data_IF_074168887983
#
_entry.id   IF_074168887983
#
_cell.length_a   1.000
_cell.length_b   1.000
_cell.length_c   1.000
_cell.angle_alpha   90.00
_cell.angle_beta   90.00
_cell.angle_gamma   90.00
#
_symmetry.space_group_name_H-M   'P 1'
#
loop_
_entity.id
_entity.type
_entity.pdbx_description
1 polymer ?
#
# COMPACT_ATOMS: atom_id res chain seq x y z
N UNK A 1 -0.22 -11.88 0.40
CA UNK A 1 -0.53 -13.32 -0.31
C UNK A 1 -1.90 -14.05 0.33
N UNK A 2 -1.94 -13.96 1.63
CA UNK A 2 -3.44 -14.06 1.89
C UNK A 2 -4.77 -13.52 1.99
N UNK A 3 -4.42 -12.30 1.32
CA UNK A 3 -5.71 -11.26 1.46
C UNK A 3 -6.60 -11.42 0.54
N UNK A 4 -6.12 -11.80 -0.98
CA UNK A 4 -7.29 -12.18 -2.20
C UNK A 4 -8.22 -13.80 -1.14
N UNK A 5 -7.53 -14.63 -0.55
CA UNK A 5 -7.75 -15.95 -0.39
C UNK A 5 -8.72 -15.88 0.80
N UNK A 6 -8.26 -14.41 2.32
CA UNK A 6 -9.40 -14.47 2.61
C UNK A 6 -10.79 -13.48 2.20
N UNK A 7 -10.51 -12.88 1.30
CA UNK A 7 -12.16 -12.32 0.99
C UNK A 7 -12.74 -12.95 -0.41
N UNK A 8 -12.34 -14.31 -0.33
CA UNK A 8 -13.22 -15.07 -1.15
C UNK A 8 -13.61 -16.18 0.11
N UNK A 9 -12.72 -16.63 1.25
CA UNK A 9 -13.14 -17.72 2.08
C UNK A 9 -12.51 -16.71 3.34
N UNK A 10 -13.17 -16.60 4.11
CA UNK A 10 -13.20 -16.07 5.87
C UNK A 10 -12.73 -17.36 6.36
N UNK A 11 -13.45 -18.14 6.24
CA UNK A 11 -13.27 -19.61 7.09
C UNK A 11 -11.87 -20.43 6.58
N UNK A 12 -10.83 -20.01 6.12
CA UNK A 12 -9.66 -21.07 5.57
C UNK A 12 -9.48 -20.70 6.53
N UNK A 13 -8.72 -22.76 6.97
CA UNK A 13 -8.00 -22.84 7.48
C UNK A 13 -6.75 -23.40 7.18
N UNK A 14 -5.41 -23.02 7.91
CA UNK A 14 -4.06 -24.20 7.59
C UNK A 14 -3.68 -24.61 9.00
N UNK A 15 -3.87 -26.17 8.80
CA UNK A 15 -3.39 -27.06 10.28
C UNK A 15 -4.10 -26.50 11.23
N UNK A 16 -5.52 -26.97 11.11
CA UNK A 16 -6.30 -26.32 12.23
C UNK A 16 -6.51 -24.83 12.76
N UNK A 17 -5.43 -23.99 12.16
CA UNK A 17 -6.07 -22.36 12.77
C UNK A 17 -6.47 -21.82 11.63
N UNK A 18 -7.49 -20.77 11.66
CA UNK A 18 -8.60 -20.33 11.16
C UNK A 18 -7.94 -19.01 10.90
N UNK A 19 -7.24 -18.61 9.39
CA UNK A 19 -6.10 -17.56 8.76
C UNK A 19 -6.49 -15.86 9.41
N UNK A 20 -8.00 -15.78 9.12
CA UNK A 20 -8.43 -14.47 9.77
C UNK A 20 -8.01 -14.25 11.65
N UNK A 21 -8.38 -15.40 12.12
CA UNK A 21 -7.80 -15.14 13.71
C UNK A 21 -6.58 -15.07 13.98
N UNK A 22 -6.22 -15.77 13.20
CA UNK A 22 -4.38 -15.61 13.28
C UNK A 22 -4.46 -14.41 12.90
N UNK A 23 -4.40 -13.72 11.79
CA UNK A 23 -3.96 -12.14 11.34
C UNK A 23 -4.13 -11.42 12.09
N UNK A 24 -5.81 -11.49 12.67
CA UNK A 24 -6.21 -10.18 13.84
C UNK A 24 -5.37 -10.22 15.40
N UNK A 25 -5.00 -11.64 15.77
CA UNK A 25 -4.44 -11.64 16.60
C UNK A 25 -2.70 -10.74 16.24
N UNK A 26 -2.00 -11.65 15.53
CA UNK A 26 -0.90 -10.30 14.68
C UNK A 26 -1.13 -8.96 14.53
N UNK A 27 -1.82 -8.80 14.03
CA UNK A 27 -1.94 -7.16 14.27
C UNK A 27 -2.09 -6.88 15.84
N UNK A 28 -2.72 -7.00 16.58
CA UNK A 28 -3.12 -6.69 17.73
C UNK A 28 -1.56 -6.79 18.56
N UNK A 29 -0.88 -7.70 18.45
CA UNK A 29 0.70 -8.27 19.02
C UNK A 29 1.37 -7.14 18.21
N UNK A 30 1.11 -6.12 17.48
CA UNK A 30 1.99 -4.98 16.46
C UNK A 30 2.07 -4.04 17.85
N UNK A 31 0.77 -4.01 18.86
CA UNK A 31 0.63 -2.22 18.81
C UNK A 31 0.75 -3.12 20.92
N UNK A 32 0.62 -4.13 21.08
CA UNK A 32 0.86 -4.99 22.39
C UNK A 32 2.05 -4.17 22.92
N UNK A 33 2.58 -3.24 23.70
CA UNK A 33 3.79 -3.37 24.26
C UNK A 33 4.49 -4.41 25.47
N UNK A 34 4.02 -5.40 25.96
CA UNK A 34 4.23 -6.34 26.17
C UNK A 34 4.62 -7.63 25.54
N UNK A 35 4.50 -7.32 24.29
CA UNK A 35 4.39 -8.23 23.10
C UNK A 35 6.19 -8.17 22.44
N UNK A 36 6.50 -9.51 22.07
CA UNK A 36 8.17 -9.31 21.07
C UNK A 36 7.87 -8.73 19.83
N UNK A 37 6.20 -8.69 19.31
CA UNK A 37 6.09 -8.03 17.58
C UNK A 37 5.58 -6.49 18.37
N UNK A 38 5.85 -6.16 19.28
CA UNK A 38 5.35 -4.50 19.57
C UNK A 38 6.73 -4.05 18.58
N UNK A 39 5.36 -2.68 17.84
CA UNK A 39 6.26 -1.80 16.91
C UNK A 39 6.20 -0.35 17.45
N UNK A 40 7.10 0.37 18.10
CA UNK A 40 7.11 1.25 18.51
C UNK A 40 6.40 2.87 17.51
N UNK A 41 6.21 3.96 17.34
CA UNK A 41 6.10 5.10 16.85
C UNK A 41 7.04 5.38 16.41
N UNK A 42 7.13 5.82 15.28
CA UNK A 42 8.42 6.38 14.30
C UNK A 42 9.17 7.00 14.97
N UNK A 43 9.05 7.75 15.95
CA UNK A 43 9.56 9.21 16.53
C UNK A 43 10.62 9.95 15.64
N UNK A 44 11.84 10.04 15.93
CA UNK A 44 12.71 11.22 15.06
C UNK A 44 13.38 10.19 13.89
N UNK A 45 12.96 9.01 13.68
CA UNK A 45 13.88 7.74 12.70
C UNK A 45 13.76 8.20 11.63
N UNK A 46 14.47 8.40 10.44
CA UNK A 46 14.33 8.59 9.32
C UNK A 46 13.44 7.57 8.17
N UNK A 47 13.20 7.55 7.16
CA UNK A 47 12.75 6.46 6.02
C UNK A 47 13.39 4.91 7.23
N UNK A 48 12.32 4.17 6.73
CA UNK A 48 12.90 2.88 7.26
C UNK A 48 11.70 1.83 6.59
N UNK A 49 12.32 0.44 6.78
CA UNK A 49 11.49 -0.64 6.22
C UNK A 49 10.31 -0.81 6.99
N UNK A 50 9.99 -0.54 7.92
CA UNK A 50 8.67 -0.75 8.25
C UNK A 50 7.66 -0.03 7.47
N UNK A 51 7.78 1.77 7.17
CA UNK A 51 7.11 2.25 6.29
C UNK A 51 6.63 1.34 5.10
N UNK A 52 7.44 0.85 4.23
CA UNK A 52 7.51 -0.39 3.39
C UNK A 52 6.02 -1.61 3.46
N UNK A 53 6.52 -2.23 4.96
CA UNK A 53 5.47 -3.40 5.47
C UNK A 53 4.38 -2.92 5.65
N UNK A 54 4.22 -1.41 6.33
CA UNK A 54 2.81 -0.94 6.56
C UNK A 54 2.14 -0.34 5.33
N UNK A 55 2.67 -0.09 3.96
CA UNK A 55 2.25 0.22 2.87
C UNK A 55 2.33 -1.26 2.44
N UNK A 56 2.80 -2.22 2.42
CA UNK A 56 2.02 -3.60 1.90
C UNK A 56 0.64 -4.25 2.72
N UNK A 57 1.03 -3.85 4.31
CA UNK A 57 -0.20 -4.38 4.86
C UNK A 57 -1.75 -3.43 4.55
N UNK A 58 -1.08 -2.22 4.49
CA UNK A 58 -2.50 -1.25 4.07
C UNK A 58 -3.48 -1.74 2.35
N UNK A 59 -2.53 -2.25 1.52
CA UNK A 59 -2.85 -2.81 0.23
C UNK A 59 -3.74 -4.12 0.77
N UNK A 60 -2.66 -4.81 1.86
CA UNK A 60 -3.72 -6.45 1.67
C UNK A 60 -4.98 -6.00 2.70
N UNK A 61 -5.08 -5.04 3.57
CA UNK A 61 -6.23 -4.61 4.14
C UNK A 61 -7.65 -3.84 3.85
N UNK A 62 -7.33 -3.21 2.43
CA UNK A 62 -7.76 -2.67 1.32
C UNK A 62 -8.43 -4.00 0.80
N UNK A 63 -7.80 -5.15 0.16
CA UNK A 63 -8.76 -6.42 -0.12
C UNK A 63 -9.55 -6.79 0.68
N UNK A 64 -9.01 -7.30 2.07
CA UNK A 64 -9.79 -8.21 3.18
C UNK A 64 -9.93 -7.44 4.32
N UNK A 65 -9.73 -6.48 4.39
CA UNK A 65 -10.20 -5.24 5.83
C UNK A 65 -11.61 -5.85 6.36
N UNK A 66 -12.53 -6.10 5.36
CA UNK A 66 -14.11 -6.75 5.98
C UNK A 66 -13.68 -8.04 7.25
N UNK A 67 -12.82 -9.05 7.05
CA UNK A 67 -12.37 -10.07 7.26
C UNK A 67 -10.88 -9.60 8.59
N UNK A 68 -10.67 -9.20 8.47
CA UNK A 68 -9.25 -8.92 9.27
C UNK A 68 -9.17 -7.64 10.08
N UNK A 69 -9.76 -6.68 9.86
CA UNK A 69 -9.61 -5.10 10.16
C UNK A 69 -11.26 -4.73 10.54
N UNK A 70 -12.16 -5.15 9.98
CA UNK A 70 -13.18 -4.28 10.85
C UNK A 70 -13.76 -5.44 12.03
N UNK A 71 -13.60 -6.33 12.03
CA UNK A 71 -13.94 -7.04 13.53
C UNK A 71 -12.70 -6.73 14.95
N UNK A 72 -11.61 -6.19 14.46
CA UNK A 72 -10.54 -6.08 15.90
C UNK A 72 -11.62 -5.07 16.86
N UNK A 73 -11.02 -4.65 17.74
CA UNK A 73 -11.13 -3.73 18.10
C UNK A 73 -11.00 -2.64 18.81
N UNK A 74 -12.09 -1.23 18.57
CA UNK A 74 -11.90 -0.45 18.41
C UNK A 74 -10.66 0.61 18.99
N UNK A 75 -9.94 -0.13 20.21
CA UNK A 75 -8.65 0.50 21.08
C UNK A 75 -7.43 0.23 20.07
N UNK A 76 -7.46 -1.54 19.43
CA UNK A 76 -6.60 -2.20 18.57
C UNK A 76 -6.33 -1.37 17.50
N UNK A 77 -7.43 -1.10 16.79
CA UNK A 77 -7.47 -0.58 15.55
C UNK A 77 -6.83 1.32 15.65
N UNK A 78 -7.40 2.06 16.91
CA UNK A 78 -6.62 3.29 17.14
C UNK A 78 -5.12 3.24 17.25
N UNK A 79 -5.02 2.02 18.09
CA UNK A 79 -3.74 2.11 17.89
C UNK A 79 -2.51 1.86 17.20
N UNK A 80 -2.98 0.93 16.39
CA UNK A 80 -2.67 0.44 14.69
C UNK A 80 -2.20 1.40 13.78
N UNK A 81 -3.97 2.70 14.05
CA UNK A 81 -3.76 3.53 13.17
C UNK A 81 -2.53 4.67 13.70
N UNK A 82 -2.60 5.16 15.28
CA UNK A 82 -1.33 5.48 15.70
C UNK A 82 -0.13 5.85 15.46
N UNK A 83 0.35 4.50 15.20
CA UNK A 83 1.16 4.25 14.96
C UNK A 83 2.06 3.85 13.79
N UNK A 84 0.92 3.60 12.42
CA UNK A 84 1.38 2.86 10.88
C UNK A 84 0.97 4.59 10.71
N UNK A 85 0.30 5.66 11.32
CA UNK A 85 0.56 6.67 10.75
C UNK A 85 1.60 8.03 11.40
N UNK A 86 2.04 7.52 12.27
CA UNK A 86 3.54 7.85 12.52
C UNK A 86 4.66 7.91 12.17
N UNK A 87 5.01 6.82 10.86
CA UNK A 87 5.10 6.62 9.73
C UNK A 87 5.07 7.15 8.05
N UNK A 88 3.87 7.06 7.97
CA UNK A 88 2.91 7.64 6.91
C UNK A 88 3.31 8.91 6.86
N UNK A 89 2.84 9.46 7.80
CA UNK A 89 2.57 11.06 7.93
C UNK A 89 4.65 11.82 7.94
N UNK A 90 5.55 10.79 7.67
CA UNK A 90 6.68 10.86 8.07
C UNK A 90 7.86 11.07 6.93
N UNK A 91 9.04 11.40 7.17
CA UNK A 91 9.48 11.01 5.54
C UNK A 91 10.00 9.83 4.93
N UNK A 92 10.03 10.03 4.05
CA UNK A 92 10.20 8.89 2.73
C UNK A 92 11.17 8.92 2.16
N UNK A 93 11.87 7.96 1.29
CA UNK A 93 12.61 7.95 0.16
C UNK A 93 11.69 8.45 -1.04
N UNK A 94 12.56 9.32 -2.11
CA UNK A 94 12.19 9.66 -2.98
C UNK A 94 11.41 8.69 -3.86
N UNK A 95 10.99 9.01 -4.82
CA UNK A 95 9.95 8.18 -6.27
C UNK A 95 9.02 6.81 -5.82
N UNK A 96 8.95 5.65 -5.66
CA UNK A 96 8.13 4.89 -5.34
C UNK A 96 7.93 4.25 -3.81
N UNK A 97 8.87 4.65 -3.20
CA UNK A 97 8.24 4.70 -2.35
C UNK A 97 7.14 5.66 -1.72
N UNK A 98 7.52 6.55 -1.95
CA UNK A 98 5.98 7.31 -1.81
C UNK A 98 4.96 7.18 -1.65
N UNK A 99 4.54 5.44 -2.62
CA UNK A 99 3.38 4.47 -2.54
C UNK A 99 3.02 4.32 -1.14
N UNK A 100 3.74 3.82 -0.43
CA UNK A 100 3.86 2.93 0.82
C UNK A 100 3.10 4.37 2.12
N UNK A 101 3.63 5.25 1.67
CA UNK A 101 3.28 6.78 2.47
C UNK A 101 1.69 6.75 2.12
N UNK A 102 1.18 6.78 0.74
CA UNK A 102 0.01 7.04 0.15
C UNK A 102 -0.91 5.68 0.49
N UNK A 103 -0.74 4.56 0.24
CA UNK A 103 -1.48 3.49 0.89
C UNK A 103 -1.60 3.31 2.29
N UNK A 104 -0.73 4.12 3.07
CA UNK A 104 -1.24 3.74 4.44
C UNK A 104 -2.38 4.99 5.05
N UNK A 105 -2.36 6.17 4.34
CA UNK A 105 -2.83 7.30 4.40
C UNK A 105 -4.35 7.30 4.01
N UNK A 106 -4.30 6.37 2.67
CA UNK A 106 -5.04 6.51 2.08
C UNK A 106 -6.30 5.01 2.85
N UNK A 107 -5.70 4.50 3.50
CA UNK A 107 -6.68 3.12 3.94
C UNK A 107 -7.14 3.79 5.07
N UNK A 108 -6.38 4.36 6.03
CA UNK A 108 -6.95 5.15 7.50
C UNK A 108 -8.17 6.07 6.73
N UNK A 109 -7.67 7.42 5.97
CA UNK A 109 -8.86 7.98 5.63
C UNK A 109 -9.86 6.93 5.23
N UNK A 110 -10.13 6.30 4.21
CA UNK A 110 -11.07 5.33 3.74
C UNK A 110 -11.95 4.85 5.17
N UNK A 111 -11.02 4.24 6.23
CA UNK A 111 -11.99 3.56 7.51
C UNK A 111 -12.04 5.04 8.41
N UNK A 112 -12.31 6.40 8.11
CA UNK A 112 -12.97 7.55 8.53
C UNK A 112 -11.55 7.74 9.72
N UNK A 113 -10.35 7.66 9.12
CA UNK A 113 -9.55 8.18 10.42
C UNK A 113 -9.03 9.49 9.96
N UNK A 114 -8.74 10.63 10.69
CA UNK A 114 -7.96 12.07 9.85
C UNK A 114 -6.62 11.41 10.16
N UNK A 115 -6.54 12.12 8.60
CA UNK A 115 -4.36 11.89 8.23
C UNK A 115 -4.26 13.17 7.41
N UNK A 116 -2.92 13.59 7.32
CA UNK A 116 -2.14 14.35 6.43
C UNK A 116 -2.94 14.71 4.93
N UNK A 117 -4.12 15.46 4.30
CA UNK A 117 -4.49 15.00 3.02
C UNK A 117 -3.49 15.86 2.20
N UNK A 118 -2.86 17.18 2.74
CA UNK A 118 -2.02 17.68 1.90
C UNK A 118 -1.05 16.88 1.82
N UNK A 119 -0.15 15.98 2.63
CA UNK A 119 1.07 15.65 2.11
C UNK A 119 -0.06 14.36 1.61
N UNK A 120 -0.61 13.72 1.35
CA UNK A 120 -1.28 12.50 1.01
C UNK A 120 -1.82 12.91 -0.88
N UNK A 121 -1.66 13.94 -1.00
CA UNK A 121 -2.39 14.52 -2.56
C UNK A 121 -0.96 15.10 -2.78
N UNK A 122 0.13 15.42 -2.03
CA UNK A 122 1.70 15.77 -2.71
C UNK A 122 2.07 15.07 -3.07
N UNK A 123 2.16 13.80 -2.46
CA UNK A 123 3.26 12.22 -2.69
C UNK A 123 2.15 11.74 -3.86
N UNK A 124 0.85 11.85 -4.08
CA UNK A 124 0.67 11.28 -5.36
C UNK A 124 1.19 11.94 -6.62
N UNK A 125 0.91 13.04 -6.37
CA UNK A 125 0.87 14.27 -7.64
C UNK A 125 2.71 14.26 -8.12
N UNK A 126 3.22 14.08 -6.54
CA UNK A 126 4.99 13.63 -6.88
C UNK A 126 4.98 12.64 -7.75
N UNK A 127 4.46 11.51 -7.35
CA UNK A 127 4.62 10.11 -8.45
C UNK A 127 3.95 10.39 -9.45
N UNK A 128 2.81 10.65 -10.02
CA UNK A 128 3.06 11.16 -11.24
C UNK A 128 3.54 12.11 -12.04
N UNK A 129 4.53 13.12 -11.38
CA UNK A 129 5.10 14.07 -12.17
C UNK A 129 6.31 12.91 -12.80
N UNK A 130 6.93 11.60 -11.72
CA UNK A 130 8.27 10.82 -12.67
C UNK A 130 8.13 10.29 -13.59
N UNK A 131 6.19 10.50 -13.86
CA UNK A 131 5.97 10.04 -15.43
C UNK A 131 6.88 10.65 -16.44
N UNK A 132 7.52 9.31 -17.51
CA UNK A 132 8.21 9.99 -18.76
C UNK A 132 7.51 10.06 -20.34
N UNK A 133 6.28 9.24 -20.29
CA UNK A 133 5.65 8.68 -21.70
C UNK A 133 5.64 7.26 -21.48
N UNK A 134 5.24 7.08 -22.44
CA UNK A 134 5.09 5.32 -23.29
C UNK A 134 4.72 4.72 -22.13
N UNK A 135 4.22 4.93 -20.79
CA UNK A 135 3.86 4.01 -19.66
C UNK A 135 5.35 3.92 -18.80
N UNK A 136 6.36 4.47 -18.97
CA UNK A 136 7.36 4.45 -18.20
C UNK A 136 7.59 5.92 -17.02
N UNK A 137 7.86 5.41 -15.95
CA UNK A 137 8.28 6.23 -14.35
C UNK A 137 9.95 6.33 -14.19
N UNK A 138 9.99 7.41 -14.23
CA UNK A 138 11.64 7.44 -13.70
C UNK A 138 11.58 7.09 -11.96
N UNK A 139 12.50 6.14 -11.83
CA UNK A 139 12.67 5.31 -10.15
C UNK A 139 14.35 5.76 -10.80
N UNK A 140 14.58 7.28 -10.29
CA UNK A 140 16.03 7.75 -10.29
C UNK A 140 17.58 6.63 -9.56
N UNK A 141 18.47 6.63 -10.51
CA UNK A 141 18.59 7.09 -11.90
C UNK A 141 18.53 6.63 -12.97
N UNK A 142 17.37 5.26 -13.07
CA UNK A 142 16.72 3.91 -13.91
C UNK A 142 15.89 4.56 -14.04
N UNK A 143 15.23 3.75 -15.11
CA UNK A 143 14.22 3.11 -16.05
C UNK A 143 14.70 1.57 -15.70
N UNK A 144 13.90 1.01 -14.84
CA UNK A 144 13.76 -0.05 -14.61
C UNK A 144 12.80 -1.10 -14.11
N UNK A 145 12.84 -2.29 -13.34
CA UNK A 145 11.79 -2.97 -13.25
C UNK A 145 10.77 -2.10 -12.14
N UNK A 146 11.49 -1.29 -11.32
CA UNK A 146 10.26 -0.84 -10.40
C UNK A 146 9.42 0.44 -10.84
N UNK A 147 9.56 0.80 -12.39
CA UNK A 147 8.99 1.83 -13.36
C UNK A 147 7.67 0.63 -13.60
N UNK A 148 7.85 -0.66 -13.84
CA UNK A 148 6.78 -1.34 -14.43
C UNK A 148 6.23 -2.25 -12.48
N UNK A 149 7.04 -2.07 -11.86
CA UNK A 149 6.43 -3.61 -10.72
C UNK A 149 5.72 -2.26 -9.09
N UNK A 150 6.52 -1.11 -9.32
CA UNK A 150 6.16 -0.22 -8.41
C UNK A 150 4.95 0.50 -8.95
N UNK A 151 5.30 1.44 -9.93
CA UNK A 151 4.78 2.41 -10.26
C UNK A 151 3.32 2.17 -10.96
N UNK A 152 3.01 1.24 -12.16
CA UNK A 152 2.32 0.66 -12.46
C UNK A 152 1.29 -0.04 -11.85
N UNK A 153 1.85 -1.19 -11.15
CA UNK A 153 0.79 -1.91 -10.16
C UNK A 153 0.13 -1.24 -8.64
N UNK A 154 1.38 -0.78 -8.37
CA UNK A 154 0.60 0.08 -7.35
C UNK A 154 -0.37 1.74 -7.82
N UNK A 155 0.24 2.32 -8.65
CA UNK A 155 -0.64 3.38 -9.42
C UNK A 155 -2.14 2.66 -9.44
N UNK A 156 -2.35 1.66 -10.50
CA UNK A 156 -3.37 0.89 -10.22
C UNK A 156 -4.13 0.14 -9.28
N UNK A 157 -3.42 -0.23 -7.99
CA UNK A 157 -4.31 -0.66 -6.53
C UNK A 157 -4.67 0.79 -6.16
N UNK A 158 -3.77 1.90 -6.07
CA UNK A 158 -4.35 2.88 -5.36
C UNK A 158 -5.29 3.18 -6.44
N UNK A 159 -6.24 3.26 -7.66
CA UNK A 159 -7.01 4.42 -8.26
C UNK A 159 -7.96 3.02 -7.82
N UNK A 160 -8.12 1.97 -7.89
CA UNK A 160 -9.21 0.76 -7.49
C UNK A 160 -9.33 1.02 -6.44
N UNK A 161 -8.47 1.07 -5.45
CA UNK A 161 -8.84 0.88 -3.64
C UNK A 161 -9.56 2.00 -2.98
N UNK A 162 -8.68 3.19 -3.68
CA UNK A 162 -9.25 4.70 -3.21
C UNK A 162 -9.32 6.05 -3.94
N UNK A 163 -8.70 6.24 -5.30
CA UNK A 163 -8.32 7.38 -5.79
C UNK A 163 -9.72 7.32 -6.61
N UNK A 164 -10.33 6.12 -7.17
CA UNK A 164 -11.20 6.63 -8.06
C UNK A 164 -12.40 7.15 -7.28
N UNK A 165 -12.56 7.24 -6.34
CA UNK A 165 -13.56 8.02 -5.01
C UNK A 165 -13.19 9.08 -4.38
N UNK A 166 -11.93 9.13 -4.06
CA UNK A 166 -11.71 10.59 -3.27
C UNK A 166 -10.07 11.32 -4.81
N UNK A 167 -9.63 10.93 -5.46
CA UNK A 167 -9.12 12.15 -6.27
C UNK A 167 -9.54 11.41 -7.53
N UNK A 168 -10.22 11.56 -8.29
CA UNK A 168 -11.05 10.79 -10.00
C UNK A 168 -9.82 10.91 -10.78
N UNK A 169 -9.16 12.73 -10.92
CA UNK A 169 -8.77 13.29 -12.00
C UNK A 169 -7.39 12.28 -11.76
N UNK A 170 -6.44 12.81 -10.28
CA UNK A 170 -5.29 12.18 -10.17
C UNK A 170 -5.42 10.39 -10.75
N UNK A 171 -6.44 9.59 -10.05
CA UNK A 171 -6.44 8.17 -10.70
C UNK A 171 -6.78 8.08 -12.24
N UNK A 172 -7.39 8.78 -12.73
CA UNK A 172 -7.39 8.80 -14.06
C UNK A 172 -6.18 8.99 -14.58
N UNK A 173 -5.11 9.92 -14.12
CA UNK A 173 -3.28 9.82 -14.49
C UNK A 173 -3.14 8.38 -14.39
N UNK A 174 -2.95 7.64 -13.71
CA UNK A 174 -2.39 6.29 -13.16
C UNK A 174 -2.97 5.01 -14.52
N UNK A 175 -4.23 5.79 -14.67
CA UNK A 175 -5.06 4.54 -15.47
C UNK A 175 -4.16 4.51 -17.34
N UNK A 176 -4.43 6.10 -17.80
CA UNK A 176 -3.31 6.62 -18.84
C UNK A 176 -2.50 5.80 -18.76
N UNK A 177 -1.58 6.27 -18.03
CA UNK A 177 0.18 5.85 -18.20
C UNK A 177 0.53 3.99 -17.89
N UNK A 178 -0.77 3.50 -17.40
CA UNK A 178 -1.02 2.49 -17.61
C UNK A 178 -1.04 1.82 -18.76
N UNK A 179 -2.47 2.24 -19.58
CA UNK A 179 -2.54 1.63 -20.87
C UNK A 179 -1.43 2.65 -21.81
N UNK A 180 -0.86 3.24 -21.84
CA UNK A 180 0.10 3.50 -22.56
C UNK A 180 1.36 2.71 -22.47
N UNK A 181 1.82 1.98 -21.66
CA UNK A 181 2.77 0.75 -21.35
C UNK A 181 2.45 -0.32 -22.28
N UNK A 182 0.88 -1.06 -21.89
CA UNK A 182 0.33 -1.88 -22.24
C UNK A 182 0.34 -2.26 -23.43
N UNK A 183 0.82 -1.18 -24.30
CA UNK A 183 0.58 -1.49 -25.42
C UNK A 183 2.41 -1.34 -26.18
N UNK A 184 3.54 -1.89 -25.27
CA UNK A 184 5.12 -1.54 -25.38
C UNK A 184 5.63 -3.02 -24.81
N UNK A 185 4.65 -2.80 -23.22
CA UNK A 185 5.51 -4.26 -22.58
C UNK A 185 5.34 -5.63 -23.45
N UNK A 186 4.20 -6.04 -24.34
CA UNK A 186 5.17 -7.49 -24.87
C UNK A 186 5.72 -7.69 -25.64
N UNK A 187 6.48 -6.22 -26.04
CA UNK A 187 7.82 -6.29 -26.82
C UNK A 187 9.30 -6.12 -25.70
N UNK A 188 8.73 -6.34 -24.49
CA UNK A 188 9.69 -6.45 -23.50
C UNK A 188 10.55 -7.83 -22.83
N UNK A 189 9.60 -8.92 -23.59
CA UNK A 189 9.47 -10.53 -23.51
C UNK A 189 10.12 -10.81 -24.47
N UNK A 190 11.13 -11.83 -24.63
CA UNK A 190 11.88 -12.66 -25.52
C UNK A 190 11.12 -13.61 -25.88
N UNK A 191 11.12 -14.48 -27.26
CA UNK A 191 9.87 -15.63 -27.20
C UNK A 191 9.98 -16.89 -26.39
N UNK A 192 10.94 -17.15 -25.83
CA UNK A 192 11.32 -17.50 -24.87
C UNK A 192 10.58 -17.47 -23.08
N UNK A 193 9.74 -16.20 -23.26
CA UNK A 193 9.03 -15.60 -21.94
C UNK A 193 9.60 -14.74 -21.11
N UNK A 194 11.28 -14.91 -21.25
CA UNK A 194 11.79 -14.19 -20.49
C UNK A 194 12.27 -12.63 -20.93
N UNK A 195 12.08 -11.85 -19.82
CA UNK A 195 12.51 -10.23 -19.97
C UNK A 195 14.17 -9.77 -19.88
#
# INVERSE_FOLDING_TARGET
VAAPLLKEDSTLTINGIKLADYYRHQLALLVDSTSKQFISHRGNRGPCQDLVEFGGLSISLFVCGDVVWKPLNQSVKDSLESMMESYADGPTISQNWRFFNVFTMSFFKKEGYQVNDALLEKYVKLLINDYRGNGWYLDNPNYDYYSMWAYQLYGRLWSQFFGDRYYPELANMFRRDFNEMYTSYPYLFGRDGHM
#
